data_IF_316751122637
#
_entry.id   IF_316751122637
#
_cell.length_a   1.000
_cell.length_b   1.000
_cell.length_c   1.000
_cell.angle_alpha   90.00
_cell.angle_beta   90.00
_cell.angle_gamma   90.00
#
_symmetry.space_group_name_H-M   'P 1'
#
loop_
_entity.id
_entity.type
_entity.pdbx_description
1 polymer ?
#
# COMPACT_ATOMS: atom_id res chain seq x y z
N UNK A 1 8.03 10.53 22.94
CA UNK A 1 9.12 10.51 23.82
C UNK A 1 8.19 9.59 25.33
N UNK A 2 9.01 8.36 24.84
CA UNK A 2 7.73 7.05 25.73
C UNK A 2 8.35 7.81 27.33
N UNK A 3 7.71 7.65 28.62
CA UNK A 3 8.10 7.75 29.57
C UNK A 3 8.62 6.82 29.89
N UNK A 4 9.69 6.80 30.83
CA UNK A 4 10.68 6.18 32.07
C UNK A 4 9.71 4.92 32.81
N UNK A 5 10.34 3.83 33.01
CA UNK A 5 9.27 3.13 34.20
C UNK A 5 9.31 3.92 35.38
N UNK A 6 10.69 4.47 35.67
CA UNK A 6 10.66 5.69 36.88
C UNK A 6 9.58 6.41 37.07
N UNK A 7 9.62 7.20 35.50
CA UNK A 7 8.38 8.40 36.17
C UNK A 7 7.00 8.02 35.88
N UNK A 8 6.73 6.99 35.13
CA UNK A 8 5.62 6.15 35.36
C UNK A 8 5.27 5.80 36.75
N UNK A 9 6.38 4.92 37.31
CA UNK A 9 6.18 4.43 38.87
C UNK A 9 5.76 5.01 39.97
N UNK A 10 6.41 6.39 39.83
CA UNK A 10 6.15 7.65 40.85
C UNK A 10 4.85 8.48 40.41
N UNK A 11 4.60 8.45 38.83
CA UNK A 11 2.96 9.06 39.14
C UNK A 11 1.77 8.02 39.21
N UNK A 12 2.03 6.96 38.78
CA UNK A 12 0.78 6.10 39.41
C UNK A 12 0.59 5.93 40.58
N UNK A 13 1.80 5.72 41.54
CA UNK A 13 1.51 5.90 43.04
C UNK A 13 1.08 7.57 43.42
N UNK A 14 1.25 8.38 42.88
CA UNK A 14 0.44 9.49 43.58
C UNK A 14 -1.02 9.62 42.79
N UNK A 15 -1.44 8.83 41.96
CA UNK A 15 -3.16 8.63 41.97
C UNK A 15 -3.40 7.64 42.73
N UNK A 16 -2.64 6.56 42.85
CA UNK A 16 -3.45 5.65 43.97
C UNK A 16 -3.52 6.03 45.27
N UNK A 17 -2.68 6.82 45.54
CA UNK A 17 -2.59 7.57 47.30
C UNK A 17 -4.29 8.51 46.45
N UNK A 18 -4.01 9.16 45.79
CA UNK A 18 -4.90 10.71 45.86
C UNK A 18 -6.69 9.80 45.13
N UNK A 19 -6.42 8.78 45.01
CA UNK A 19 -7.65 7.86 44.69
C UNK A 19 -8.07 6.71 45.77
N UNK A 20 -7.24 6.19 46.50
CA UNK A 20 -7.69 5.68 47.62
C UNK A 20 -7.60 4.05 47.47
N UNK A 21 -6.29 3.79 46.82
CA UNK A 21 -6.21 2.56 46.29
C UNK A 21 -4.68 1.90 46.82
N UNK A 22 -4.50 1.11 47.47
CA UNK A 22 -3.14 0.50 48.24
C UNK A 22 -2.55 -0.15 46.89
N UNK A 23 -1.52 0.39 46.64
CA UNK A 23 -0.55 -0.86 45.98
C UNK A 23 1.02 -0.62 46.22
N UNK A 24 1.35 -1.97 45.98
CA UNK A 24 3.03 -1.71 46.51
C UNK A 24 3.42 -1.22 45.34
N UNK A 25 4.75 -0.23 45.18
CA UNK A 25 5.82 -0.03 44.34
C UNK A 25 6.32 -1.62 43.42
N UNK A 26 6.51 -2.55 43.84
CA UNK A 26 6.92 -4.00 43.64
C UNK A 26 5.50 -4.16 42.44
N UNK A 27 4.37 -3.82 43.06
CA UNK A 27 3.22 -4.37 42.06
C UNK A 27 2.83 -3.47 40.94
N UNK A 28 3.03 -1.97 41.17
CA UNK A 28 3.15 -1.13 40.21
C UNK A 28 4.03 -1.45 38.88
N UNK A 29 5.24 -1.39 39.60
CA UNK A 29 6.28 -1.78 38.29
C UNK A 29 5.61 -2.98 37.27
N UNK A 30 5.31 -4.44 38.51
CA UNK A 30 5.07 -5.50 37.27
C UNK A 30 4.00 -4.88 36.60
N UNK A 31 2.75 -4.10 37.13
CA UNK A 31 1.71 -3.46 36.10
C UNK A 31 2.33 -2.77 34.69
N UNK A 32 3.57 -2.07 34.71
CA UNK A 32 3.77 -1.20 33.91
C UNK A 32 4.67 -1.52 33.19
N UNK A 33 5.26 -3.26 33.46
CA UNK A 33 6.10 -3.69 32.55
C UNK A 33 4.91 -4.84 31.90
N UNK A 34 3.65 -4.80 32.51
CA UNK A 34 2.76 -5.83 31.73
C UNK A 34 1.97 -5.00 30.55
N UNK A 35 2.08 -3.34 31.04
CA UNK A 35 1.94 -2.76 29.53
C UNK A 35 3.01 -2.14 28.63
N UNK A 36 3.60 -3.52 28.11
CA UNK A 36 4.25 -3.15 26.75
C UNK A 36 4.89 -2.17 26.13
N UNK A 37 4.88 -0.92 26.68
CA UNK A 37 5.31 0.38 26.30
C UNK A 37 4.72 1.18 27.05
N UNK A 38 4.57 1.13 28.40
CA UNK A 38 4.88 2.23 29.32
C UNK A 38 3.51 3.48 28.65
N UNK A 39 2.52 2.67 28.17
CA UNK A 39 1.25 3.68 28.03
C UNK A 39 0.63 4.03 29.13
N UNK A 40 0.28 5.58 29.20
CA UNK A 40 -0.31 6.13 30.43
C UNK A 40 -1.44 5.87 30.80
N UNK A 41 -2.71 5.41 29.30
CA UNK A 41 -3.77 5.63 29.02
C UNK A 41 -4.12 4.29 29.32
N UNK A 42 -3.29 3.14 29.01
CA UNK A 42 -3.78 1.71 29.41
C UNK A 42 -3.58 1.87 30.64
N UNK A 43 -2.50 2.31 31.13
CA UNK A 43 -2.15 1.99 32.54
C UNK A 43 -3.13 2.45 33.91
N UNK A 44 -3.78 3.90 33.41
CA UNK A 44 -4.98 4.61 34.08
C UNK A 44 -6.25 3.75 34.18
N UNK A 45 -6.66 3.07 33.24
CA UNK A 45 -7.52 2.58 32.63
C UNK A 45 -7.62 0.94 33.57
N UNK A 46 -6.61 0.29 33.71
CA UNK A 46 -6.06 -0.82 34.22
C UNK A 46 -6.62 -0.21 35.70
N UNK A 47 -5.65 0.46 36.25
CA UNK A 47 -5.57 1.67 37.92
C UNK A 47 -7.43 1.49 38.20
N UNK A 48 -8.20 2.21 37.17
CA UNK A 48 -9.65 2.26 37.32
C UNK A 48 -10.29 1.31 37.45
N UNK A 49 -10.22 0.41 36.43
CA UNK A 49 -11.10 -1.09 36.79
C UNK A 49 -10.54 -1.44 38.11
N UNK A 50 -9.13 -1.93 38.46
CA UNK A 50 -8.74 -2.12 39.51
C UNK A 50 -9.83 -1.71 40.85
N UNK A 51 -9.51 -0.26 41.00
CA UNK A 51 -9.89 0.80 42.06
C UNK A 51 -11.98 0.24 42.02
N UNK A 52 -12.27 -0.28 40.95
CA UNK A 52 -13.75 -0.24 40.82
C UNK A 52 -14.02 -1.65 41.62
N UNK A 53 -12.86 -3.04 41.84
CA UNK A 53 -13.31 -3.81 41.94
C UNK A 53 -12.89 -4.08 43.57
N UNK A 54 -11.72 -3.24 43.90
CA UNK A 54 -11.23 -3.83 45.10
C UNK A 54 -10.10 -2.43 45.72
N UNK A 55 -9.98 -2.11 46.90
CA UNK A 55 -9.29 -1.27 47.84
C UNK A 55 -7.51 -1.62 47.44
N UNK A 56 -7.28 -2.28 47.32
CA UNK A 56 -5.85 -2.56 47.35
C UNK A 56 -5.65 -3.74 46.27
N UNK A 57 -4.17 -3.60 45.98
CA UNK A 57 -3.71 -4.28 44.66
C UNK A 57 -2.40 -5.07 45.23
N UNK A 58 -2.64 -6.57 44.98
CA UNK A 58 -1.87 -7.46 45.09
C UNK A 58 -0.55 -8.01 43.88
N UNK A 59 0.34 -7.91 44.42
CA UNK A 59 1.51 -8.37 43.61
C UNK A 59 0.72 -9.68 42.96
N UNK A 60 0.25 -10.45 43.36
CA UNK A 60 0.06 -12.04 42.63
C UNK A 60 -1.32 -11.91 42.03
N UNK A 61 -2.45 -10.79 42.10
CA UNK A 61 -3.18 -10.52 41.26
C UNK A 61 -2.77 -9.87 40.07
N UNK A 62 -1.47 -8.83 39.88
CA UNK A 62 -0.99 -8.48 38.41
C UNK A 62 -0.43 -9.89 38.38
N UNK A 63 0.11 -10.10 38.88
CA UNK A 63 0.89 -11.55 38.15
C UNK A 63 0.11 -12.99 37.68
N UNK A 64 -0.95 -13.09 38.72
CA UNK A 64 -1.31 -14.02 38.30
C UNK A 64 -2.82 -14.17 37.32
N UNK A 65 -3.22 -12.70 36.60
CA UNK A 65 -4.08 -11.98 35.55
C UNK A 65 -5.58 -11.96 36.67
N UNK A 66 -5.50 -12.85 37.63
CA UNK A 66 -6.58 -11.99 37.95
C UNK A 66 -7.79 -10.94 38.45
N UNK A 67 -6.88 -9.61 37.17
CA UNK A 67 -7.51 -8.89 37.20
C UNK A 67 -8.52 -9.11 35.96
N UNK A 68 -8.59 -10.11 35.29
CA UNK A 68 -9.61 -10.50 34.32
C UNK A 68 -8.87 -9.59 32.80
N UNK A 69 -7.58 -9.30 33.33
CA UNK A 69 -6.34 -8.47 32.11
C UNK A 69 -5.90 -9.60 31.55
N UNK A 70 -5.61 -10.84 32.24
CA UNK A 70 -4.67 -11.86 31.92
C UNK A 70 -5.34 -12.65 29.98
N UNK A 71 -6.68 -12.51 30.06
CA UNK A 71 -7.33 -12.80 29.38
C UNK A 71 -6.55 -11.57 27.73
N UNK A 72 -6.43 -10.37 28.55
CA UNK A 72 -6.55 -9.08 27.61
C UNK A 72 -5.03 -8.68 26.97
N UNK A 73 -4.32 -9.49 27.80
CA UNK A 73 -2.96 -8.98 27.81
C UNK A 73 -2.68 -9.30 26.23
N UNK A 74 -3.41 -8.77 24.79
CA UNK A 74 -2.79 -8.94 23.83
C UNK A 74 -1.52 -9.48 23.66
N UNK A 75 -1.52 -10.50 23.21
CA UNK A 75 -0.44 -11.81 22.92
C UNK A 75 0.17 -11.26 21.83
N UNK A 76 1.18 -10.56 21.37
CA UNK A 76 1.97 -10.32 20.24
C UNK A 76 1.30 -11.18 19.15
N UNK A 77 1.31 -10.67 18.44
CA UNK A 77 1.19 -11.50 17.14
C UNK A 77 2.70 -12.43 16.67
N UNK A 78 3.83 -12.27 16.90
CA UNK A 78 5.02 -12.96 16.64
C UNK A 78 4.79 -13.99 17.56
N UNK A 79 4.20 -13.52 18.90
CA UNK A 79 4.45 -14.61 20.04
C UNK A 79 3.20 -15.70 19.49
N UNK A 80 2.07 -15.47 19.26
CA UNK A 80 0.62 -16.09 18.57
C UNK A 80 1.90 -16.94 17.65
N UNK A 81 2.41 -16.66 16.67
CA UNK A 81 2.62 -16.98 15.50
C UNK A 81 3.76 -18.17 15.80
N UNK A 82 4.58 -17.41 16.53
CA UNK A 82 5.79 -18.49 17.29
C UNK A 82 5.73 -19.74 18.25
N UNK A 83 3.86 -19.44 19.12
CA UNK A 83 3.62 -20.54 19.65
C UNK A 83 2.35 -21.72 18.74
N UNK A 84 2.26 -21.13 17.75
CA UNK A 84 1.42 -22.43 16.39
C UNK A 84 2.46 -23.17 16.03
N UNK A 85 3.70 -22.50 15.79
CA UNK A 85 4.70 -22.94 14.79
C UNK A 85 5.81 -24.02 16.09
N UNK A 86 5.72 -23.43 17.25
CA UNK A 86 6.71 -24.35 18.22
C UNK A 86 5.94 -25.47 18.75
N UNK A 87 6.34 -26.48 19.16
CA UNK A 87 6.30 -27.69 19.75
C UNK A 87 5.13 -27.15 20.92
N UNK A 88 5.02 -26.30 21.36
CA UNK A 88 3.82 -25.38 22.70
C UNK A 88 2.08 -25.95 22.01
N UNK A 89 2.09 -25.73 20.67
CA UNK A 89 1.14 -25.46 19.84
C UNK A 89 0.59 -27.11 19.87
N UNK A 90 1.28 -27.79 19.78
CA UNK A 90 0.85 -29.29 20.57
C UNK A 90 0.16 -29.32 21.72
N UNK A 91 0.46 -28.81 22.77
CA UNK A 91 -0.65 -28.97 23.88
C UNK A 91 -1.80 -28.23 24.00
N UNK A 92 -2.03 -27.32 22.59
CA UNK A 92 -3.49 -26.03 22.87
C UNK A 92 -4.40 -27.22 22.00
N UNK A 93 -5.93 -26.77 22.73
CA UNK A 93 -6.73 -27.22 22.17
C UNK A 93 -7.18 -26.74 20.77
N UNK A 94 -7.84 -27.72 19.83
CA UNK A 94 -7.94 -26.71 18.65
C UNK A 94 -9.19 -25.07 18.64
N UNK A 95 -9.71 -24.88 19.58
CA UNK A 95 -10.17 -23.86 20.10
C UNK A 95 -8.80 -22.45 20.63
N UNK A 96 -8.22 -23.04 21.03
CA UNK A 96 -6.67 -22.06 21.78
C UNK A 96 -6.08 -22.15 20.54
N UNK A 97 -5.89 -23.20 19.44
CA UNK A 97 -5.26 -22.36 18.59
C UNK A 97 -6.03 -21.19 17.68
N UNK A 98 -7.39 -21.55 17.39
CA UNK A 98 -7.72 -20.44 16.65
C UNK A 98 -7.67 -18.87 17.14
N UNK A 99 -8.22 -19.14 18.87
CA UNK A 99 -7.52 -17.87 19.72
C UNK A 99 -6.20 -17.07 19.20
N UNK A 100 -5.65 -17.85 19.11
CA UNK A 100 -3.93 -17.30 18.71
C UNK A 100 -4.20 -16.61 17.42
N UNK A 101 -4.66 -16.95 16.60
CA UNK A 101 -4.82 -16.29 15.12
C UNK A 101 -6.00 -15.44 15.37
N UNK A 102 -6.96 -15.63 16.04
CA UNK A 102 -7.89 -14.03 16.56
C UNK A 102 -7.32 -12.77 17.37
N UNK A 103 -6.18 -13.60 17.87
CA UNK A 103 -5.21 -12.09 18.71
C UNK A 103 -4.87 -11.13 17.68
N UNK A 104 -4.55 -11.46 16.43
CA UNK A 104 -4.00 -10.40 15.29
C UNK A 104 -4.79 -11.84 13.49
N UNK A 105 -6.12 -11.29 13.34
CA UNK A 105 -6.67 -12.38 12.23
C UNK A 105 -5.73 -11.50 10.62
N UNK A 106 -5.22 -10.73 10.58
CA UNK A 106 -4.77 -9.67 9.47
C UNK A 106 -3.07 -10.14 9.56
N UNK A 107 -2.58 -10.35 10.62
CA UNK A 107 -0.83 -10.55 10.57
C UNK A 107 -0.36 -11.71 11.16
N UNK A 108 -1.62 -12.33 12.04
CA UNK A 108 -0.70 -13.84 12.56
C UNK A 108 -0.47 -14.66 11.63
N UNK A 109 -1.68 -14.73 9.98
CA UNK A 109 -1.48 -15.90 9.09
C UNK A 109 -0.33 -15.34 7.88
N UNK A 110 0.12 -14.23 7.99
CA UNK A 110 1.56 -13.76 7.19
C UNK A 110 2.73 -14.10 8.17
N UNK A 111 2.31 -13.90 9.42
CA UNK A 111 3.70 -14.30 10.20
C UNK A 111 3.96 -15.81 10.13
N UNK A 112 2.94 -16.67 10.31
CA UNK A 112 3.04 -17.94 9.83
C UNK A 112 3.80 -18.32 8.40
N UNK A 113 3.14 -17.53 7.20
CA UNK A 113 3.16 -17.94 6.12
C UNK A 113 4.73 -17.50 5.70
N UNK A 114 5.16 -16.45 6.31
CA UNK A 114 6.63 -16.25 6.82
C UNK A 114 7.59 -16.92 7.10
N UNK A 115 7.08 -17.49 8.12
CA UNK A 115 8.25 -18.54 8.92
C UNK A 115 8.22 -19.74 9.47
N UNK A 116 6.83 -20.01 8.75
CA UNK A 116 6.74 -21.82 8.26
C UNK A 116 7.81 -22.77 7.88
N UNK A 117 8.71 -22.27 7.07
CA UNK A 117 9.63 -22.74 6.41
C UNK A 117 11.01 -22.78 7.47
N UNK A 118 10.92 -22.03 8.43
CA UNK A 118 12.17 -21.66 9.28
C UNK A 118 11.70 -22.81 10.47
N UNK A 119 10.69 -23.49 10.41
CA UNK A 119 10.70 -24.74 11.52
C UNK A 119 11.16 -25.86 11.13
N UNK A 120 11.81 -26.88 11.45
CA UNK A 120 11.97 -28.39 11.33
C UNK A 120 10.49 -29.13 11.86
N UNK A 121 9.63 -29.70 11.02
CA UNK A 121 8.56 -30.48 11.29
C UNK A 121 8.87 -31.46 12.18
N UNK A 122 8.17 -32.05 13.53
CA UNK A 122 8.97 -33.04 14.38
C UNK A 122 8.53 -34.16 13.36
N UNK A 123 7.45 -34.44 12.91
CA UNK A 123 6.65 -35.55 11.98
C UNK A 123 8.06 -35.98 10.76
N UNK A 124 8.46 -34.93 10.07
CA UNK A 124 9.94 -35.45 9.12
C UNK A 124 11.21 -36.01 10.08
N UNK A 125 11.01 -37.15 9.51
CA UNK A 125 12.86 -37.63 9.93
C UNK A 125 13.60 -37.34 8.85
N UNK A 126 13.83 -37.68 7.60
CA UNK A 126 14.67 -36.97 6.89
C UNK A 126 14.36 -35.40 6.56
N UNK A 127 15.03 -35.36 5.51
CA UNK A 127 15.07 -33.87 4.34
C UNK A 127 13.94 -33.69 3.25
N UNK A 128 14.17 -35.51 3.18
CA UNK A 128 13.01 -35.21 1.54
C UNK A 128 11.84 -35.87 2.42
N UNK A 129 11.51 -36.42 3.48
CA UNK A 129 10.04 -35.96 4.11
C UNK A 129 9.66 -34.66 5.06
N UNK A 130 10.57 -33.51 5.08
CA UNK A 130 10.16 -32.36 5.42
C UNK A 130 9.92 -31.70 4.58
N UNK A 131 10.51 -32.12 2.96
CA UNK A 131 9.79 -31.24 1.71
C UNK A 131 8.09 -31.91 1.52
N UNK A 132 8.09 -32.89 1.44
CA UNK A 132 6.84 -33.02 1.57
C UNK A 132 5.91 -32.33 2.24
N UNK A 133 5.90 -32.46 3.93
CA UNK A 133 5.37 -31.57 4.80
C UNK A 133 5.22 -30.38 4.47
N UNK A 134 6.28 -29.83 4.50
CA UNK A 134 6.34 -27.89 3.86
C UNK A 134 5.44 -27.93 2.65
N UNK A 135 5.47 -28.64 1.68
CA UNK A 135 5.15 -28.59 0.48
C UNK A 135 3.29 -29.03 0.82
N UNK A 136 2.80 -29.52 2.03
CA UNK A 136 1.87 -29.79 2.40
C UNK A 136 0.91 -28.87 2.92
N UNK A 137 1.83 -27.94 3.93
CA UNK A 137 1.55 -26.43 4.49
C UNK A 137 1.29 -25.32 3.57
N UNK A 138 2.29 -25.83 2.68
CA UNK A 138 1.93 -24.62 1.34
C UNK A 138 0.50 -24.39 0.78
N UNK A 139 0.65 -25.86 0.57
CA UNK A 139 -1.36 -26.27 -0.24
C UNK A 139 -2.52 -25.69 0.86
N UNK A 140 -1.82 -25.91 2.24
CA UNK A 140 -3.14 -25.06 2.74
C UNK A 140 -3.11 -23.76 3.16
N UNK A 141 -2.00 -22.88 2.56
CA UNK A 141 -1.54 -21.35 2.83
C UNK A 141 -2.26 -21.29 1.95
N UNK A 142 -2.38 -21.98 0.71
CA UNK A 142 -2.99 -21.44 -0.47
C UNK A 142 -4.16 -21.29 -0.55
N UNK A 143 -4.88 -22.81 -0.09
CA UNK A 143 -6.37 -22.85 0.20
C UNK A 143 -7.27 -21.39 1.23
N UNK A 144 -6.80 -21.65 2.38
CA UNK A 144 -6.65 -20.57 3.31
C UNK A 144 -7.30 -19.01 2.40
N UNK A 145 -5.73 -19.00 1.84
CA UNK A 145 -5.56 -17.73 1.32
C UNK A 145 -7.04 -17.28 0.01
N UNK A 146 -7.69 -18.79 -0.71
CA UNK A 146 -8.88 -18.27 -1.45
C UNK A 146 -10.31 -17.98 0.04
N UNK A 147 -10.31 -18.70 0.99
CA UNK A 147 -11.11 -18.41 1.80
C UNK A 147 -11.37 -16.89 2.61
N UNK A 148 -9.87 -16.28 2.44
CA UNK A 148 -9.65 -15.31 3.47
C UNK A 148 -10.51 -14.25 1.98
N UNK A 149 -9.67 -14.21 0.77
CA UNK A 149 -10.42 -13.51 0.05
C UNK A 149 -11.78 -13.61 -0.32
N UNK A 150 -12.37 -14.93 -0.04
CA UNK A 150 -13.87 -15.13 -0.19
C UNK A 150 -14.73 -14.47 0.55
N UNK A 151 -14.12 -14.18 2.43
CA UNK A 151 -14.25 -13.30 3.29
C UNK A 151 -14.26 -11.94 3.20
N UNK A 152 -13.41 -11.09 2.35
CA UNK A 152 -13.19 -10.45 2.08
C UNK A 152 -14.17 -9.50 1.20
N UNK A 153 -14.15 -10.51 0.13
CA UNK A 153 -15.46 -9.94 -1.11
C UNK A 153 -16.82 -10.26 -0.56
N UNK A 154 -16.98 -11.19 0.08
CA UNK A 154 -18.40 -10.73 0.26
C UNK A 154 -18.76 -10.52 1.88
N UNK A 155 -18.05 -10.23 2.62
CA UNK A 155 -18.09 -9.33 3.80
C UNK A 155 -18.36 -10.52 5.18
N UNK A 156 -18.22 -11.96 4.17
CA UNK A 156 -19.14 -13.15 5.13
C UNK A 156 -17.88 -13.51 6.27
N UNK A 157 -17.61 -13.35 7.36
CA UNK A 157 -16.95 -13.57 8.88
C UNK A 157 -17.53 -14.51 9.10
N UNK A 158 -18.63 -15.07 9.52
CA UNK A 158 -19.01 -16.33 10.06
C UNK A 158 -17.78 -17.56 8.68
N UNK A 159 -17.36 -17.14 7.85
CA UNK A 159 -16.01 -18.38 7.58
C UNK A 159 -14.79 -17.71 8.13
N UNK A 160 -14.26 -16.78 9.15
CA UNK A 160 -13.23 -16.56 9.93
C UNK A 160 -12.68 -17.71 10.48
N UNK A 161 -13.82 -18.43 11.35
CA UNK A 161 -12.86 -19.97 12.23
C UNK A 161 -12.46 -20.84 11.34
N UNK A 162 -13.29 -21.19 9.98
CA UNK A 162 -12.61 -21.72 8.97
C UNK A 162 -11.59 -21.34 8.20
N UNK A 163 -11.27 -20.38 8.08
CA UNK A 163 -10.17 -19.46 7.23
C UNK A 163 -8.53 -19.55 8.38
N UNK A 164 -9.27 -19.19 9.29
CA UNK A 164 -8.15 -19.72 10.80
C UNK A 164 -7.10 -20.99 10.42
N UNK A 165 -8.45 -21.76 10.31
CA UNK A 165 -7.66 -23.19 11.12
C UNK A 165 -7.17 -23.51 9.22
N UNK A 166 -7.87 -23.50 8.47
CA UNK A 166 -7.09 -24.03 6.76
C UNK A 166 -5.68 -23.15 6.67
N UNK A 167 -5.50 -21.84 6.67
CA UNK A 167 -4.82 -21.04 6.20
C UNK A 167 -3.27 -20.58 7.43
N UNK A 168 -3.81 -20.77 8.50
CA UNK A 168 -2.85 -20.91 9.89
C UNK A 168 -2.33 -22.05 10.41
N UNK A 169 -3.99 -22.76 11.46
CA UNK A 169 -3.60 -23.51 12.34
C UNK A 169 -2.84 -25.43 11.74
N UNK A 170 -3.61 -25.47 10.55
CA UNK A 170 -3.10 -26.42 9.55
C UNK A 170 -1.80 -26.53 9.49
N UNK A 171 -1.80 -25.42 8.50
CA UNK A 171 -0.12 -25.40 8.08
C UNK A 171 0.87 -25.70 9.30
N UNK A 172 0.25 -24.89 10.68
CA UNK A 172 1.49 -24.51 11.35
C UNK A 172 1.33 -26.40 11.85
N UNK A 173 0.46 -26.74 12.38
CA UNK A 173 0.85 -28.31 12.45
C UNK A 173 1.76 -28.89 11.90
N UNK A 174 1.22 -29.01 10.70
CA UNK A 174 2.54 -29.34 9.71
C UNK A 174 3.89 -29.17 9.93
N UNK A 175 4.20 -28.39 10.04
CA UNK A 175 5.10 -27.30 10.14
C UNK A 175 6.27 -27.15 11.45
N UNK A 176 5.26 -27.89 12.29
CA UNK A 176 5.58 -27.62 14.26
C UNK A 176 6.52 -28.36 14.08
N UNK A 177 7.79 -27.41 14.86
CA UNK A 177 8.94 -28.32 15.57
C UNK A 177 10.41 -26.92 15.84
N UNK A 178 11.13 -27.27 16.05
CA UNK A 178 12.40 -26.05 16.38
C UNK A 178 13.41 -25.41 15.03
N UNK A 179 12.95 -24.04 15.62
CA UNK A 179 13.24 -23.13 14.68
C UNK A 179 14.58 -23.11 13.87
N UNK A 180 14.37 -23.09 12.92
CA UNK A 180 16.35 -23.60 12.56
C UNK A 180 16.49 -21.96 11.18
N UNK A 181 17.35 -21.72 11.33
CA UNK A 181 18.51 -20.62 10.59
C UNK A 181 18.72 -21.09 9.53
N UNK A 182 18.48 -20.07 8.74
CA UNK A 182 19.15 -20.72 7.14
C UNK A 182 20.34 -20.23 6.48
N UNK A 183 21.16 -19.38 7.49
CA UNK A 183 22.23 -18.74 7.00
C UNK A 183 23.29 -17.95 8.70
N UNK A 184 24.28 -18.91 8.57
CA UNK A 184 25.17 -18.59 9.38
C UNK A 184 24.64 -16.49 9.76
N UNK A 185 24.47 -16.77 11.29
CA UNK A 185 24.60 -15.09 11.68
C UNK A 185 22.84 -14.90 11.50
N UNK A 186 22.00 -15.19 11.14
CA UNK A 186 20.62 -14.51 11.04
C UNK A 186 20.20 -14.79 12.53
N UNK A 187 19.29 -13.53 13.27
CA UNK A 187 19.28 -14.14 14.25
C UNK A 187 18.14 -15.20 14.21
N UNK A 188 17.79 -15.35 15.75
CA UNK A 188 16.82 -16.86 15.78
C UNK A 188 15.46 -16.15 16.33
N UNK A 189 15.35 -15.56 15.71
CA UNK A 189 13.75 -14.94 16.01
C UNK A 189 12.93 -14.81 14.77
N UNK A 190 11.20 -14.89 14.99
CA UNK A 190 10.25 -15.02 13.91
C UNK A 190 10.45 -13.62 12.81
N UNK A 191 10.78 -13.65 11.69
CA UNK A 191 10.57 -12.88 10.97
C UNK A 191 9.18 -11.97 10.56
N UNK A 192 9.53 -10.73 10.49
CA UNK A 192 8.36 -10.11 9.68
C UNK A 192 7.85 -10.43 8.46
N UNK A 193 6.45 -10.62 8.05
CA UNK A 193 6.26 -10.79 7.04
C UNK A 193 6.76 -9.61 5.90
N UNK A 194 7.63 -10.40 4.85
CA UNK A 194 7.83 -9.78 3.38
C UNK A 194 6.67 -8.93 2.45
N UNK A 195 5.58 -9.69 2.80
CA UNK A 195 4.55 -9.31 1.73
C UNK A 195 3.83 -8.61 1.80
N UNK A 196 3.58 -7.88 2.86
CA UNK A 196 3.37 -5.85 3.26
C UNK A 196 4.02 -5.30 2.34
N UNK A 197 4.97 -5.38 2.41
CA UNK A 197 6.43 -4.25 1.39
C UNK A 197 6.36 -4.44 0.10
N UNK A 198 6.47 -5.92 -0.23
CA UNK A 198 6.59 -6.30 -1.60
C UNK A 198 4.66 -6.24 -2.33
N UNK A 199 3.45 -5.74 -1.38
CA UNK A 199 2.66 -5.75 -2.06
C UNK A 199 2.50 -3.97 -2.21
N UNK A 200 2.52 -3.50 -1.48
CA UNK A 200 2.61 -2.11 -1.36
C UNK A 200 3.53 -1.75 -3.01
N UNK A 201 5.33 -2.27 -2.37
CA UNK A 201 5.87 -1.56 -4.08
C UNK A 201 5.37 -2.50 -5.07
N UNK A 202 4.82 -3.40 -5.23
CA UNK A 202 4.36 -4.18 -6.49
C UNK A 202 2.77 -3.34 -6.88
N UNK A 203 2.04 -2.59 -5.88
CA UNK A 203 0.99 -2.02 -6.25
C UNK A 203 1.62 -0.40 -7.28
N UNK A 204 2.55 0.25 -6.10
CA UNK A 204 3.17 1.04 -6.88
C UNK A 204 3.81 1.11 -9.00
N UNK A 205 4.68 0.09 -8.64
CA UNK A 205 4.97 -0.68 -9.97
C UNK A 205 3.93 -0.93 -11.13
N UNK A 206 2.80 -1.22 -10.63
CA UNK A 206 1.40 -1.41 -11.33
C UNK A 206 1.22 -0.26 -11.59
N UNK A 207 0.66 0.93 -10.84
CA UNK A 207 0.28 2.31 -11.58
C UNK A 207 1.32 2.56 -12.03
N UNK A 208 2.54 3.05 -11.82
CA UNK A 208 3.69 3.12 -12.48
C UNK A 208 3.83 2.75 -14.41
N UNK A 209 3.28 1.38 -14.51
CA UNK A 209 3.07 0.62 -15.51
C UNK A 209 1.81 1.15 -16.20
N UNK A 210 0.92 1.39 -15.20
CA UNK A 210 -0.35 1.82 -16.05
C UNK A 210 0.03 3.41 -16.94
N UNK A 211 1.30 4.54 -16.19
CA UNK A 211 0.98 5.56 -16.43
C UNK A 211 1.87 5.57 -18.05
N UNK A 212 2.69 4.79 -17.94
CA UNK A 212 3.94 4.57 -18.78
C UNK A 212 3.31 3.77 -20.10
N UNK A 213 2.36 2.72 -20.27
CA UNK A 213 1.14 2.61 -20.81
C UNK A 213 0.01 3.60 -21.35
N UNK A 214 -0.35 4.49 -20.94
CA UNK A 214 -1.22 5.52 -21.43
C UNK A 214 -0.13 6.62 -21.97
N UNK A 215 0.65 6.61 -21.51
CA UNK A 215 1.63 7.56 -21.90
C UNK A 215 2.29 7.26 -23.52
N UNK A 216 2.64 5.94 -24.01
CA UNK A 216 3.01 4.93 -24.52
C UNK A 216 2.09 4.87 -26.14
N UNK A 217 0.47 4.62 -25.56
CA UNK A 217 -0.64 4.48 -26.24
C UNK A 217 -1.19 6.08 -26.30
N UNK A 218 -0.50 7.13 -26.32
CA UNK A 218 -0.93 8.63 -26.43
C UNK A 218 -0.06 8.84 -27.75
N UNK A 219 1.17 8.56 -28.06
CA UNK A 219 1.66 8.63 -28.86
C UNK A 219 1.41 7.85 -29.91
N UNK A 220 0.44 6.91 -30.65
CA UNK A 220 0.05 6.34 -31.30
C UNK A 220 1.01 5.46 -32.23
N UNK A 221 2.13 5.63 -31.63
CA UNK A 221 3.00 4.50 -32.48
C UNK A 221 3.22 3.23 -31.72
N UNK A 222 2.32 3.03 -30.98
CA UNK A 222 2.25 1.60 -30.23
C UNK A 222 0.99 1.53 -29.97
N UNK A 223 0.59 0.38 -30.38
CA UNK A 223 -0.93 -0.33 -29.82
C UNK A 223 -0.31 -2.08 -29.53
N UNK A 224 -0.66 -1.52 -27.50
CA UNK A 224 -0.75 -2.53 -26.86
C UNK A 224 -1.25 -2.92 -25.89
N UNK A 225 -1.52 -4.22 -24.99
CA UNK A 225 -2.16 -4.56 -23.70
C UNK A 225 -0.95 -4.05 -22.75
N UNK A 226 -1.08 -3.55 -21.58
CA UNK A 226 -0.27 -3.75 -20.45
C UNK A 226 0.41 -4.59 -19.78
N UNK A 227 0.18 -5.90 -20.00
CA UNK A 227 0.86 -7.19 -20.06
C UNK A 227 1.80 -7.03 -21.23
N UNK A 228 1.79 -7.18 -22.59
CA UNK A 228 2.61 -6.82 -23.29
C UNK A 228 3.22 -5.78 -23.48
N UNK A 229 3.42 -4.64 -23.13
CA UNK A 229 4.14 -3.94 -22.63
C UNK A 229 5.41 -4.34 -21.55
N UNK A 230 4.66 -4.41 -20.17
CA UNK A 230 5.52 -5.04 -19.50
C UNK A 230 6.43 -6.15 -20.14
N UNK A 231 5.97 -7.33 -20.50
CA UNK A 231 6.96 -8.66 -21.21
C UNK A 231 7.59 -8.82 -22.30
N UNK A 232 7.10 -7.64 -23.29
CA UNK A 232 8.07 -7.36 -24.37
C UNK A 232 8.61 -6.48 -25.02
N UNK A 233 8.11 -5.37 -24.39
CA UNK A 233 8.08 -3.73 -24.63
C UNK A 233 9.38 -3.22 -23.57
N UNK A 234 8.84 -3.42 -22.45
CA UNK A 234 9.91 -2.82 -21.44
C UNK A 234 11.29 -3.42 -21.09
N UNK A 235 11.40 -4.96 -21.71
CA UNK A 235 13.00 -5.27 -21.70
C UNK A 235 13.75 -4.73 -22.67
N UNK A 236 12.84 -4.52 -24.14
CA UNK A 236 13.72 -3.63 -25.34
C UNK A 236 13.73 -2.41 -25.40
N UNK A 237 13.15 -1.54 -24.53
CA UNK A 237 13.30 -0.06 -23.94
C UNK A 237 14.47 0.04 -23.39
N UNK A 238 14.43 -0.71 -22.36
CA UNK A 238 15.56 -0.82 -21.18
C UNK A 238 16.82 -0.81 -22.50
N UNK A 239 17.20 -1.65 -22.83
CA UNK A 239 18.15 -1.35 -23.93
C UNK A 239 18.18 -0.16 -24.84
N UNK A 240 17.24 -0.19 -25.48
CA UNK A 240 17.74 1.33 -26.44
C UNK A 240 17.77 2.45 -25.66
N UNK A 241 17.38 2.31 -24.46
CA UNK A 241 17.46 3.65 -23.72
C UNK A 241 18.80 3.84 -23.06
N UNK A 242 19.49 2.29 -22.55
CA UNK A 242 20.80 2.72 -22.01
C UNK A 242 22.01 1.92 -22.32
N UNK A 243 21.77 1.27 -23.54
CA UNK A 243 22.58 0.73 -24.47
C UNK A 243 23.96 2.23 -25.08
N UNK A 244 22.67 3.21 -25.92
CA UNK A 244 23.54 4.41 -26.63
C UNK A 244 24.06 4.88 -25.38
N UNK A 245 24.01 5.32 -24.43
CA UNK A 245 24.45 6.08 -23.22
C UNK A 245 25.46 5.71 -22.82
N UNK A 246 25.50 3.86 -22.78
CA UNK A 246 27.04 3.71 -22.47
C UNK A 246 27.78 3.45 -23.08
N UNK A 247 27.65 3.20 -24.87
CA UNK A 247 28.83 2.83 -25.38
C UNK A 247 29.27 4.31 -26.30
N UNK A 248 28.51 5.09 -26.20
CA UNK A 248 28.82 6.59 -26.72
C UNK A 248 28.40 7.62 -26.20
N UNK A 249 28.20 7.38 -25.31
CA UNK A 249 28.10 8.71 -24.22
C UNK A 249 27.04 9.96 -24.01
N UNK A 250 28.20 10.94 -24.37
CA UNK A 250 27.13 11.86 -24.39
C UNK A 250 26.50 12.51 -25.92
N UNK A 251 27.10 11.60 -26.73
CA UNK A 251 27.06 12.10 -28.50
C UNK A 251 25.63 11.14 -28.36
N UNK A 252 25.24 10.15 -27.61
CA UNK A 252 24.20 9.63 -27.94
C UNK A 252 22.44 10.37 -26.91
N UNK A 253 22.93 11.17 -26.53
CA UNK A 253 22.24 12.14 -25.42
C UNK A 253 21.00 12.21 -26.82
N UNK A 254 21.24 12.78 -27.81
CA UNK A 254 20.41 13.28 -28.91
C UNK A 254 19.11 12.63 -29.65
N UNK A 255 19.89 11.04 -29.54
CA UNK A 255 18.81 9.92 -29.87
C UNK A 255 18.00 9.37 -29.38
N UNK A 256 18.43 9.14 -28.00
CA UNK A 256 17.95 9.19 -27.03
C UNK A 256 16.27 9.80 -26.05
N UNK A 257 16.86 10.88 -26.25
CA UNK A 257 15.67 12.19 -26.80
C UNK A 257 14.82 12.34 -27.43
N UNK A 258 14.95 11.88 -28.98
CA UNK A 258 14.05 11.97 -29.98
C UNK A 258 13.60 10.25 -30.00
N UNK A 259 13.73 9.37 -29.19
CA UNK A 259 13.03 8.10 -28.69
C UNK A 259 12.11 7.99 -27.83
N UNK A 260 12.91 8.93 -26.88
CA UNK A 260 11.29 9.37 -26.21
C UNK A 260 10.81 10.55 -26.61
N UNK A 261 10.79 11.06 -27.24
CA UNK A 261 9.79 12.03 -27.86
C UNK A 261 8.93 11.13 -29.01
N UNK A 262 9.03 10.60 -29.38
CA UNK A 262 9.31 9.31 -30.20
C UNK A 262 7.53 8.65 -29.58
N UNK A 263 7.80 8.08 -28.25
CA UNK A 263 7.17 7.63 -27.30
C UNK A 263 6.26 7.56 -26.06
N UNK A 264 6.72 9.32 -26.00
CA UNK A 264 5.89 10.06 -25.47
C UNK A 264 6.26 9.74 -24.04
N UNK A 265 7.44 9.21 -23.59
CA UNK A 265 8.31 8.87 -22.20
C UNK A 265 8.63 10.24 -21.27
N UNK A 266 8.05 10.15 -20.15
CA UNK A 266 8.45 11.13 -19.70
C UNK A 266 9.80 10.56 -18.41
N UNK A 267 10.49 11.44 -18.16
CA UNK A 267 12.06 11.46 -17.30
C UNK A 267 11.94 10.38 -16.18
N UNK A 268 10.56 10.22 -15.62
CA UNK A 268 9.88 9.15 -14.34
C UNK A 268 10.03 7.96 -14.95
N UNK A 269 9.67 7.75 -16.60
CA UNK A 269 9.53 6.64 -17.10
C UNK A 269 10.54 5.56 -16.95
N UNK A 270 12.26 6.58 -17.89
CA UNK A 270 13.36 6.32 -17.65
C UNK A 270 13.91 5.19 -16.23
N UNK A 271 13.21 6.24 -15.16
CA UNK A 271 13.67 5.71 -14.14
C UNK A 271 12.82 4.37 -13.29
N UNK A 272 11.71 4.34 -13.95
CA UNK A 272 10.71 3.24 -13.93
C UNK A 272 11.41 2.07 -14.53
N UNK A 273 11.40 2.21 -15.57
CA UNK A 273 12.39 1.00 -16.77
C UNK A 273 13.46 0.52 -16.23
N UNK A 274 13.87 1.08 -15.27
CA UNK A 274 15.54 1.16 -15.10
C UNK A 274 15.64 0.38 -13.78
N UNK A 275 14.44 0.40 -12.59
CA UNK A 275 14.02 -0.32 -11.80
C UNK A 275 13.55 -1.65 -12.39
N UNK A 276 12.16 -1.46 -12.86
CA UNK A 276 11.62 -2.75 -12.99
C UNK A 276 12.26 -4.00 -13.86
N UNK A 277 13.45 -3.45 -14.31
CA UNK A 277 14.58 -4.33 -15.11
C UNK A 277 15.37 -4.84 -14.17
N UNK A 278 15.95 -4.20 -13.67
CA UNK A 278 16.97 -4.24 -12.43
C UNK A 278 16.19 -6.10 -11.72
N UNK A 279 17.17 -7.18 -11.51
CA UNK A 279 16.64 -8.57 -11.17
C UNK A 279 17.71 -8.47 -9.78
N UNK A 280 17.29 -9.39 -8.81
CA UNK A 280 18.61 -10.04 -8.31
C UNK A 280 19.02 -10.97 -8.32
N UNK A 281 19.82 -10.87 -9.61
CA UNK A 281 20.70 -12.28 -10.46
C UNK A 281 21.67 -11.49 -11.18
N UNK A 282 22.97 -12.23 -10.90
CA UNK A 282 24.61 -12.11 -11.40
C UNK A 282 24.33 -12.10 -12.95
N UNK A 283 23.15 -12.15 -13.59
CA UNK A 283 23.23 -12.52 -14.81
C UNK A 283 23.50 -10.81 -15.73
N UNK A 284 23.29 -10.88 -17.03
CA UNK A 284 23.36 -9.58 -17.84
C UNK A 284 22.59 -8.89 -18.01
N UNK A 285 21.18 -9.62 -17.54
CA UNK A 285 20.16 -8.91 -17.63
C UNK A 285 19.53 -8.52 -16.29
N UNK A 286 20.23 -9.29 -15.09
CA UNK A 286 19.59 -8.44 -13.88
C UNK A 286 20.37 -7.55 -14.04
N UNK A 287 22.08 -7.26 -14.53
CA UNK A 287 22.42 -5.96 -13.68
C UNK A 287 21.58 -4.81 -13.75
N UNK A 288 21.90 -3.57 -12.75
CA UNK A 288 21.47 -2.35 -13.68
C UNK A 288 21.85 -1.49 -14.60
N UNK A 289 21.10 -1.80 -15.22
CA UNK A 289 21.26 -0.69 -17.00
C UNK A 289 21.83 0.14 -17.02
N UNK A 290 22.18 1.05 -15.94
CA UNK A 290 22.66 2.45 -15.97
C UNK A 290 23.83 2.54 -14.88
N UNK A 291 24.09 1.12 -14.91
CA UNK A 291 25.77 1.08 -13.86
C UNK A 291 26.66 1.26 -15.23
N UNK A 292 26.49 1.06 -16.45
CA UNK A 292 27.80 1.49 -17.39
C UNK A 292 28.18 2.94 -17.85
N UNK A 293 26.99 3.67 -17.14
CA UNK A 293 26.73 4.85 -17.46
C UNK A 293 27.12 5.97 -16.57
N UNK A 294 28.27 6.96 -17.02
CA UNK A 294 29.34 7.80 -16.57
C UNK A 294 28.21 8.59 -15.63
N UNK A 295 28.76 9.03 -15.25
CA UNK A 295 27.81 10.42 -13.94
C UNK A 295 27.64 11.58 -14.96
N UNK A 296 28.98 12.12 -14.72
CA UNK A 296 28.81 13.22 -16.51
C UNK A 296 26.92 12.79 -17.43
N UNK A 297 27.65 12.20 -17.86
CA UNK A 297 26.35 11.44 -19.07
C UNK A 297 25.14 11.37 -18.31
N UNK A 298 25.12 11.22 -17.08
CA UNK A 298 23.91 11.12 -16.42
C UNK A 298 23.47 12.80 -16.30
N UNK A 299 23.79 13.33 -15.78
CA UNK A 299 23.76 14.90 -15.50
C UNK A 299 23.44 15.78 -16.88
N UNK A 300 24.32 15.61 -17.65
CA UNK A 300 24.05 16.39 -19.49
C UNK A 300 22.88 15.75 -19.12
N UNK A 301 22.19 14.30 -19.66
CA UNK A 301 20.86 13.95 -20.22
C UNK A 301 19.81 14.49 -19.36
N UNK A 302 19.76 14.77 -18.09
CA UNK A 302 19.09 15.36 -17.02
C UNK A 302 18.80 16.56 -17.40
N UNK A 303 19.68 17.36 -17.93
CA UNK A 303 19.93 18.78 -18.10
C UNK A 303 19.03 18.77 -19.67
N UNK A 304 19.16 18.18 -20.77
CA UNK A 304 19.09 18.08 -22.14
C UNK A 304 17.65 17.99 -21.86
N UNK A 305 17.07 16.43 -20.91
CA UNK A 305 15.46 16.81 -20.86
C UNK A 305 14.95 18.10 -20.48
N UNK A 306 15.46 18.51 -19.58
CA UNK A 306 14.54 19.88 -18.89
C UNK A 306 14.59 20.46 -20.04
N UNK A 307 15.45 21.18 -20.58
CA UNK A 307 15.74 22.15 -21.74
C UNK A 307 14.80 21.96 -22.97
N UNK A 308 14.57 20.73 -23.22
CA UNK A 308 13.63 20.42 -24.53
C UNK A 308 12.05 20.83 -23.97
N UNK A 309 11.79 20.96 -23.00
CA UNK A 309 10.43 20.88 -22.86
C UNK A 309 9.36 19.74 -22.93
N UNK A 310 9.78 18.49 -23.39
CA UNK A 310 9.07 17.62 -23.59
C UNK A 310 7.58 17.50 -22.58
N UNK A 311 6.70 18.17 -22.74
CA UNK A 311 5.31 18.08 -21.88
C UNK A 311 4.74 16.55 -22.54
N UNK A 312 4.20 15.44 -21.95
CA UNK A 312 4.04 14.42 -22.08
C UNK A 312 2.28 14.68 -23.04
N UNK A 313 2.36 14.23 -24.23
CA UNK A 313 0.97 14.89 -25.27
C UNK A 313 -0.19 13.96 -24.14
N UNK A 314 -0.20 13.19 -23.30
CA UNK A 314 -1.17 13.27 -22.51
C UNK A 314 -1.56 14.17 -21.37
N UNK A 315 -2.36 14.88 -20.97
CA UNK A 315 -2.99 16.20 -20.24
C UNK A 315 -3.03 15.51 -18.34
N UNK A 316 -3.35 14.02 -18.19
CA UNK A 316 -3.40 12.98 -17.42
C UNK A 316 -1.65 13.00 -16.50
N UNK A 317 -1.59 14.15 -15.70
CA UNK A 317 -0.73 13.88 -14.37
C UNK A 317 -1.97 13.15 -13.60
N UNK A 318 -2.20 11.99 -12.86
CA UNK A 318 -2.97 11.80 -11.84
C UNK A 318 -2.16 12.65 -10.94
N UNK A 319 -3.05 13.83 -10.57
CA UNK A 319 -2.69 14.62 -9.20
C UNK A 319 -2.35 13.46 -7.91
N UNK A 320 -1.72 13.33 -7.18
CA UNK A 320 -1.79 12.46 -6.06
C UNK A 320 -3.00 13.32 -5.33
N UNK A 321 -3.85 12.51 -4.94
CA UNK A 321 -5.26 12.58 -4.76
C UNK A 321 -5.03 13.17 -2.94
N UNK A 322 -3.86 13.65 -2.35
CA UNK A 322 -3.75 14.25 -1.64
C UNK A 322 -3.88 15.93 -1.42
N UNK A 323 -4.14 16.32 -2.19
CA UNK A 323 -3.66 17.90 -2.69
C UNK A 323 -4.78 19.17 -3.11
N UNK A 324 -6.30 17.45 -3.11
CA UNK A 324 -7.68 18.75 -3.19
C UNK A 324 -8.63 18.25 -2.44
N UNK A 325 -8.55 18.69 -0.62
CA UNK A 325 -9.66 18.89 -0.29
C UNK A 325 -9.06 20.60 0.56
N UNK A 326 -10.49 21.64 -0.01
CA UNK A 326 -10.12 22.91 1.13
C UNK A 326 -9.63 24.05 0.04
N UNK A 327 -10.68 24.66 -0.69
CA UNK A 327 -10.67 26.16 -1.02
C UNK A 327 -11.93 26.76 -0.96
N UNK A 328 -12.36 27.44 0.21
CA UNK A 328 -12.63 28.19 0.76
C UNK A 328 -12.46 29.70 1.58
N UNK A 329 -12.38 30.45 1.27
CA UNK A 329 -12.05 31.70 1.56
C UNK A 329 -11.44 31.96 2.76
N UNK A 330 -10.73 33.15 2.55
CA UNK A 330 -9.98 33.93 3.82
C UNK A 330 -8.71 33.99 4.96
N UNK A 331 -7.63 33.81 4.42
CA UNK A 331 -6.47 34.98 4.38
C UNK A 331 -6.03 36.06 5.58
N UNK A 332 -5.01 35.61 6.24
CA UNK A 332 -4.17 36.53 6.49
C UNK A 332 -3.00 35.77 7.29
N UNK A 333 -1.59 36.29 6.74
CA UNK A 333 -0.25 36.36 7.08
C UNK A 333 0.12 35.59 8.81
N UNK A 334 1.10 35.07 8.77
CA UNK A 334 2.45 35.82 9.41
C UNK A 334 3.57 33.81 9.04
N UNK A 335 4.82 34.01 8.17
CA UNK A 335 5.73 33.38 8.71
C UNK A 335 6.18 32.22 9.69
N UNK A 336 5.92 30.93 9.50
CA UNK A 336 7.43 30.09 9.12
C UNK A 336 8.28 29.99 10.25
N UNK A 337 8.10 28.27 10.59
CA UNK A 337 9.37 28.07 10.87
C UNK A 337 9.04 26.03 11.04
N UNK A 338 9.86 25.22 10.86
CA UNK A 338 9.93 24.30 10.62
C UNK A 338 9.61 22.82 11.34
N UNK A 339 9.42 21.73 11.23
CA UNK A 339 9.07 20.16 11.94
C UNK A 339 7.91 19.89 12.58
N UNK A 340 7.18 19.10 11.88
CA UNK A 340 6.20 17.97 12.64
C UNK A 340 6.32 17.10 11.55
N UNK A 341 6.95 15.64 11.87
CA UNK A 341 6.29 14.31 11.44
C UNK A 341 5.83 13.88 12.64
N UNK A 342 4.54 14.22 12.31
CA UNK A 342 3.74 13.30 13.00
C UNK A 342 2.51 12.15 12.46
N UNK A 343 2.51 11.30 12.23
CA UNK A 343 1.66 10.59 11.77
C UNK A 343 1.01 9.47 12.64
N UNK A 344 0.04 10.00 12.98
CA UNK A 344 -1.38 9.25 14.21
C UNK A 344 -2.39 9.28 13.52
N UNK A 345 -2.69 8.43 12.15
CA UNK A 345 -4.38 8.08 12.35
C UNK A 345 -4.60 6.43 11.73
N UNK A 346 -4.99 6.27 13.41
CA UNK A 346 -5.97 5.09 13.39
C UNK A 346 -6.08 4.30 12.18
N UNK A 347 -5.89 2.80 12.67
CA UNK A 347 -5.99 1.49 11.21
C UNK A 347 -7.87 1.59 11.42
N UNK A 348 -8.23 2.41 10.17
CA UNK A 348 -9.22 1.64 9.67
C UNK A 348 -9.01 1.40 7.94
N UNK A 349 -8.85 -0.09 8.28
CA UNK A 349 -8.62 -0.83 6.78
C UNK A 349 -10.21 -0.59 6.18
N UNK A 350 -10.29 0.70 5.14
CA UNK A 350 -11.04 0.83 4.23
C UNK A 350 -9.96 0.13 3.00
N UNK A 351 -10.44 -1.63 3.29
CA UNK A 351 -10.44 -2.16 1.34
C UNK A 351 -11.06 -1.23 0.83
N UNK A 352 -10.23 -0.83 -0.12
CA UNK A 352 -10.25 0.02 -1.28
C UNK A 352 -10.77 -1.16 -2.00
N UNK A 353 -12.36 -1.68 -2.45
CA UNK A 353 -12.57 -1.91 -3.14
C UNK A 353 -11.79 -1.42 -4.72
N UNK A 354 -10.93 -2.26 -5.39
CA UNK A 354 -10.39 -3.02 -6.50
C UNK A 354 -11.97 -4.14 -7.16
N UNK A 355 -12.90 -3.22 -7.41
CA UNK A 355 -13.35 -3.97 -8.47
C UNK A 355 -12.58 -4.03 -9.57
N UNK A 356 -12.00 -5.21 -10.14
CA UNK A 356 -11.29 -5.37 -12.02
C UNK A 356 -12.53 -4.31 -12.78
N UNK A 357 -12.52 -3.04 -12.72
CA UNK A 357 -13.51 -2.44 -13.44
C UNK A 357 -12.44 -2.72 -14.74
N UNK A 358 -12.33 -4.03 -15.37
CA UNK A 358 -11.94 -3.67 -17.01
C UNK A 358 -12.70 -3.31 -17.47
N UNK A 359 -11.98 -1.37 -17.26
CA UNK A 359 -12.02 -0.44 -18.31
C UNK A 359 -12.25 -0.59 -19.68
N UNK A 360 -14.20 -0.49 -19.56
CA UNK A 360 -14.31 -0.94 -21.27
C UNK A 360 -13.93 -0.62 -22.17
N UNK A 361 -13.33 -0.96 -23.24
CA UNK A 361 -12.46 -0.65 -24.25
C UNK A 361 -12.86 -0.11 -25.38
N UNK A 362 -14.46 0.11 -24.80
CA UNK A 362 -15.39 0.91 -25.68
C UNK A 362 -14.99 3.11 -25.28
N UNK A 363 -14.66 2.65 -23.48
CA UNK A 363 -14.61 4.13 -22.93
C UNK A 363 -13.09 4.12 -23.28
N UNK A 364 -11.98 3.51 -23.71
CA UNK A 364 -10.86 3.58 -23.96
C UNK A 364 -10.61 4.23 -25.46
N UNK A 365 -11.26 3.67 -26.26
CA UNK A 365 -11.20 4.06 -27.69
C UNK A 365 -12.05 4.79 -28.08
N UNK A 366 -13.26 5.59 -27.24
CA UNK A 366 -13.88 7.13 -27.14
C UNK A 366 -13.04 8.14 -26.38
N UNK A 367 -12.14 7.66 -25.57
CA UNK A 367 -11.43 8.78 -25.19
C UNK A 367 -10.04 9.24 -25.75
N UNK A 368 -9.01 7.51 -26.72
CA UNK A 368 -8.63 8.07 -28.00
C UNK A 368 -8.78 8.50 -28.97
N UNK A 369 -10.45 8.72 -29.26
CA UNK A 369 -11.05 9.34 -30.29
C UNK A 369 -10.91 10.78 -29.93
N UNK A 370 -10.96 11.07 -28.71
CA UNK A 370 -11.01 12.33 -28.41
C UNK A 370 -10.01 12.89 -28.04
N UNK A 371 -8.48 12.19 -28.52
CA UNK A 371 -7.29 12.84 -28.59
C UNK A 371 -6.74 13.12 -29.94
N UNK A 372 -7.71 12.44 -30.68
CA UNK A 372 -7.22 13.15 -32.35
C UNK A 372 -7.23 14.61 -32.78
N UNK A 373 -7.27 15.56 -31.94
CA UNK A 373 -7.06 16.98 -32.93
C UNK A 373 -6.08 17.41 -32.37
N UNK A 374 -5.32 18.54 -33.53
CA UNK A 374 -4.13 19.03 -33.32
C UNK A 374 -3.04 18.75 -32.86
N UNK A 375 -1.76 18.87 -33.99
CA UNK A 375 -0.42 18.82 -34.47
C UNK A 375 -0.16 19.63 -33.67
N UNK A 376 1.61 19.52 -33.29
CA UNK A 376 2.65 20.70 -33.28
C UNK A 376 2.18 22.46 -33.19
N UNK A 377 1.96 22.75 -31.92
CA UNK A 377 2.46 24.31 -32.00
C UNK A 377 3.90 24.61 -31.29
N UNK A 378 5.16 24.43 -31.99
CA UNK A 378 6.09 24.36 -31.47
C UNK A 378 6.56 25.80 -31.36
N UNK A 379 7.06 26.88 -30.21
CA UNK A 379 6.97 27.97 -29.78
C UNK A 379 8.36 27.87 -29.09
N UNK A 380 9.18 28.85 -30.20
CA UNK A 380 10.72 29.13 -30.03
C UNK A 380 10.35 30.80 -29.41
N UNK A 381 11.15 31.04 -28.41
CA UNK A 381 11.58 32.28 -27.92
C UNK A 381 11.70 33.07 -28.89
N UNK A 382 11.42 34.18 -29.31
CA UNK A 382 11.47 35.51 -29.08
C UNK A 382 9.48 36.03 -29.54
N UNK A 383 9.03 36.94 -28.75
CA UNK A 383 8.38 37.46 -28.45
C UNK A 383 7.98 38.54 -29.74
N UNK A 384 7.10 37.70 -30.74
CA UNK A 384 6.21 39.09 -31.21
C UNK A 384 4.79 37.89 -31.89
N UNK A 385 3.62 38.28 -32.09
CA UNK A 385 2.30 38.17 -31.87
C UNK A 385 2.32 38.44 -33.21
N UNK A 386 2.16 37.83 -34.56
CA UNK A 386 1.57 38.29 -36.01
C UNK A 386 0.13 37.59 -35.87
N UNK A 387 -0.78 38.62 -35.83
CA UNK A 387 -2.20 38.35 -36.14
C UNK A 387 -2.37 37.77 -37.72
N UNK A 388 -3.19 36.47 -37.55
CA UNK A 388 -3.50 36.23 -39.08
C UNK A 388 -5.22 35.99 -39.01
N UNK A 389 -5.96 37.14 -39.24
CA UNK A 389 -7.52 36.48 -40.81
C UNK A 389 -8.28 35.65 -39.77
N UNK A 390 -9.56 37.00 -39.34
CA UNK A 390 -10.62 36.55 -39.26
C UNK A 390 -11.78 36.28 -40.50
N UNK A 391 -11.63 35.63 -41.44
CA UNK A 391 -12.33 35.32 -42.66
C UNK A 391 -13.76 35.38 -42.65
N UNK A 392 -14.90 36.60 -42.57
CA UNK A 392 -16.03 36.39 -42.90
C UNK A 392 -16.87 36.37 -44.02
N UNK A 393 -17.80 35.78 -44.45
CA UNK A 393 -18.41 35.71 -45.62
C UNK A 393 -19.74 35.07 -45.25
N UNK A 394 -21.01 35.94 -45.06
CA UNK A 394 -22.11 36.04 -46.08
C UNK A 394 -22.90 34.91 -46.90
N UNK A 395 -23.60 34.86 -46.80
CA UNK A 395 -25.10 35.37 -46.13
C UNK A 395 -26.12 34.69 -47.00
N UNK A 396 -27.45 35.31 -46.41
CA UNK A 396 -28.74 35.18 -47.11
C UNK A 396 -29.94 33.93 -46.28
N UNK A 397 -31.22 33.99 -45.47
CA UNK A 397 -31.64 35.15 -45.73
C UNK A 397 -32.91 34.54 -44.80
N UNK A 398 -34.00 35.06 -43.94
CA UNK A 398 -35.08 36.10 -44.28
C UNK A 398 -36.21 36.22 -43.05
N UNK A 399 -36.17 37.60 -42.67
CA UNK A 399 -37.69 38.28 -42.21
C UNK A 399 -38.50 37.69 -41.50
N UNK A 400 -39.56 37.81 -40.56
CA UNK A 400 -40.03 38.89 -39.72
C UNK A 400 -40.80 38.60 -38.57
N UNK A 401 -40.65 39.17 -37.59
CA UNK A 401 -41.65 40.57 -36.60
C UNK A 401 -42.65 39.68 -36.28
N UNK A 402 -43.03 40.36 -34.77
CA UNK A 402 -44.32 40.28 -34.52
C UNK A 402 -44.92 39.19 -33.36
N UNK A 403 -44.73 39.28 -32.10
CA UNK A 403 -45.06 39.98 -30.73
C UNK A 403 -46.82 39.67 -30.73
N UNK A 404 -46.95 39.58 -29.52
CA UNK A 404 -48.41 40.00 -28.50
C UNK A 404 -49.56 38.96 -27.35
N UNK A 405 -49.19 39.22 -26.80
CA UNK A 405 -49.93 39.15 -25.33
C UNK A 405 -50.95 37.87 -24.87
N UNK A 406 -50.86 37.52 -24.05
CA UNK A 406 -52.00 37.29 -22.82
C UNK A 406 -53.44 37.20 -23.66
N UNK A 407 -54.17 35.85 -22.93
CA UNK A 407 -55.10 36.39 -21.43
C UNK A 407 -55.83 34.88 -21.78
N UNK A 408 -55.65 34.50 -20.34
CA UNK A 408 -57.07 34.07 -19.76
C UNK A 408 -58.10 32.38 -20.76
N UNK A 409 -58.78 31.62 -19.60
CA UNK A 409 -59.57 30.64 -20.24
C UNK A 409 -59.94 29.71 -19.13
N UNK A 410 -60.48 30.01 -18.40
CA UNK A 410 -60.66 28.68 -17.12
C UNK A 410 -61.70 27.56 -18.19
N UNK A 411 -60.92 25.85 -16.71
CA UNK A 411 -62.76 25.35 -17.09
C UNK A 411 -62.05 23.52 -16.59
N UNK A 412 -62.12 23.20 -15.56
CA UNK A 412 -62.97 22.26 -15.06
C UNK A 412 -62.54 20.81 -15.04
N UNK A 413 -62.51 20.13 -14.21
CA UNK A 413 -63.20 18.91 -14.19
C UNK A 413 -62.00 17.80 -14.75
N UNK A 414 -61.99 17.20 -13.43
CA UNK A 414 -61.81 16.16 -12.37
C UNK A 414 -61.70 14.58 -12.53
N UNK A 415 -61.32 13.82 -11.85
CA UNK A 415 -61.16 12.65 -11.12
C UNK A 415 -60.90 11.57 -12.10
N UNK A 416 -59.42 10.85 -11.56
CA UNK A 416 -60.17 9.42 -10.74
C UNK A 416 -59.44 8.17 -11.57
N UNK A 417 -58.92 7.29 -11.50
CA UNK A 417 -58.55 6.06 -11.08
C UNK A 417 -58.48 5.12 -12.42
N UNK A 418 -57.15 4.05 -12.63
CA UNK A 418 -56.71 2.74 -11.87
C UNK A 418 -55.44 2.91 -11.09
#
# INVERSE_FOLDING_TARGET
MVPTAQQLGKRLQEICRAEGLEANEATLQALIQSANGGDVRLLLGQLQMIRRRSRSLSYDQVRSGGLGTSKDLEMSPFEAARRLLSFEGEGLSLSDQIDLVFQDADLVPLLVQENYVNHRPKIAQNDAMRAQVLAKAADAISCGDLVSRQIRQHQNWALAPFAAVMGTVFPATYARGGREVFYAGEPNFPRFTAWLGSFSSGNKQRRLLGELHTRMLSSGALECDRTALRLAYVPVLRAALSTPLAREGKEAIPAVLDLMASYCLARDDVDFVADVTKWKSKGPLGEDPMKGVETQVKSAFTRAFNAQHLRPKSGFKLEDAAKRRGKGAAAAAIADDEEAFGEDESSGVKAEEEEEEELDPALVRQKVMALKTQGLSVTLKDGSTASGGKAKGSGRGKAKAASGKAASGAGRGRAKKA
#
